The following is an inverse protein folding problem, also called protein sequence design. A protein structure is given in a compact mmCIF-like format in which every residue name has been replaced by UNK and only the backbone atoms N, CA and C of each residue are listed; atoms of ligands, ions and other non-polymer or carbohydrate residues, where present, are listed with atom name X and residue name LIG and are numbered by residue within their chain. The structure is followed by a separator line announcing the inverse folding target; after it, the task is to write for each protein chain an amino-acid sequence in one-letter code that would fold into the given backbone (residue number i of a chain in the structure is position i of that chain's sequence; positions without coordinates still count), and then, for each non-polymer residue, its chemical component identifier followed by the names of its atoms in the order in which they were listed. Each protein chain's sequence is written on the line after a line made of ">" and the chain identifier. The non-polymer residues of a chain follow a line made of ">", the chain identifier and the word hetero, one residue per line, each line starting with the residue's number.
data_IF_119357983849
#
_entry.id   IF_119357983849
#
_cell.length_a   1.000
_cell.length_b   1.000
_cell.length_c   1.000
_cell.angle_alpha   90.00
_cell.angle_beta   90.00
_cell.angle_gamma   90.00
#
_symmetry.space_group_name_H-M   'P 1'
#
loop_
_entity.id
_entity.type
_entity.pdbx_description
1 polymer ?
#
# COMPACT_ATOMS: atom_id res chain seq x y z
N UNK A 1 40.73 12.14 14.05
CA UNK A 1 39.48 12.88 14.72
C UNK A 1 38.92 13.80 14.03
N UNK A 2 37.56 13.36 13.54
CA UNK A 2 36.78 14.63 12.81
C UNK A 2 36.09 15.51 13.51
N UNK A 3 35.98 16.90 13.26
CA UNK A 3 36.16 17.85 14.36
C UNK A 3 34.13 18.02 14.61
N UNK A 4 33.92 18.71 15.64
CA UNK A 4 33.00 19.33 16.21
C UNK A 4 32.20 20.29 16.13
N UNK A 5 32.70 20.54 14.88
CA UNK A 5 31.95 21.35 13.48
C UNK A 5 30.39 20.78 12.91
N UNK A 6 30.49 19.82 13.37
CA UNK A 6 29.12 18.99 12.10
C UNK A 6 27.50 18.71 13.29
N UNK A 7 27.40 19.41 14.53
CA UNK A 7 26.71 18.93 14.99
C UNK A 7 25.55 20.78 15.86
N UNK A 8 26.15 21.95 15.00
CA UNK A 8 24.87 23.03 14.59
C UNK A 8 24.27 23.25 13.83
N UNK A 9 24.26 22.30 12.79
CA UNK A 9 23.50 22.65 11.40
C UNK A 9 22.37 21.93 11.29
N UNK A 10 21.97 20.58 12.26
CA UNK A 10 20.79 19.95 12.11
C UNK A 10 19.46 19.99 12.83
N UNK A 11 18.78 21.09 12.70
CA UNK A 11 17.70 21.55 12.96
C UNK A 11 16.94 20.38 13.48
N UNK A 12 16.43 20.29 14.85
CA UNK A 12 15.36 19.46 15.20
C UNK A 12 14.05 19.11 14.79
N UNK A 13 13.79 20.39 13.78
CA UNK A 13 12.37 20.44 13.45
C UNK A 13 12.71 18.90 12.16
N UNK A 14 13.89 18.64 11.45
CA UNK A 14 14.38 17.79 10.82
C UNK A 14 13.31 15.83 10.75
N UNK A 15 13.84 15.82 12.29
CA UNK A 15 13.43 14.33 13.12
C UNK A 15 11.68 14.26 13.00
N UNK A 16 11.17 15.59 12.98
CA UNK A 16 9.44 15.74 12.93
C UNK A 16 9.36 15.70 11.88
N UNK A 17 9.66 16.32 10.90
CA UNK A 17 9.09 15.79 9.38
C UNK A 17 9.44 14.74 8.68
N UNK A 18 10.70 14.42 9.18
CA UNK A 18 11.36 13.02 8.25
C UNK A 18 10.31 11.89 8.60
N UNK A 19 9.39 11.95 9.89
CA UNK A 19 8.49 10.92 10.63
C UNK A 19 7.10 11.15 10.29
N UNK A 20 6.70 12.17 9.79
CA UNK A 20 5.66 12.75 9.17
C UNK A 20 4.72 12.29 7.82
N UNK A 21 6.34 12.03 7.25
CA UNK A 21 6.08 11.50 5.43
C UNK A 21 6.00 10.03 5.47
N UNK A 22 6.48 8.73 6.88
CA UNK A 22 6.08 7.67 6.91
C UNK A 22 4.80 6.87 6.83
N UNK A 23 3.85 7.57 6.38
CA UNK A 23 2.34 6.67 6.41
C UNK A 23 1.67 7.31 5.16
N UNK A 24 1.80 6.72 3.94
CA UNK A 24 0.94 5.99 3.28
C UNK A 24 0.22 5.26 4.22
N UNK A 25 -1.04 5.68 4.76
CA UNK A 25 -1.66 5.36 5.68
C UNK A 25 -2.37 3.83 4.94
N UNK A 26 -1.22 2.45 5.17
CA UNK A 26 -2.18 1.16 5.07
C UNK A 26 -2.96 1.27 5.65
N UNK A 27 -4.56 1.12 5.30
CA UNK A 27 -5.44 1.11 5.55
C UNK A 27 -5.75 -0.19 5.78
N UNK A 28 -6.31 -1.17 6.80
CA UNK A 28 -6.53 -2.47 7.49
C UNK A 28 -7.76 -3.21 5.98
N UNK A 29 -8.25 -2.18 5.94
CA UNK A 29 -9.12 -2.62 4.43
C UNK A 29 -8.54 -2.82 3.11
N UNK A 30 -7.32 -2.87 2.80
CA UNK A 30 -6.30 -2.56 1.72
C UNK A 30 -6.37 -4.60 1.90
N UNK A 31 -5.33 -5.04 3.32
CA UNK A 31 -5.34 -6.50 3.09
C UNK A 31 -6.07 -7.60 3.24
N UNK A 32 -7.72 -6.45 3.74
CA UNK A 32 -8.49 -7.80 4.02
C UNK A 32 -9.18 -8.02 2.45
N UNK A 33 -9.07 -6.57 1.76
CA UNK A 33 -9.53 -6.95 0.31
C UNK A 33 -8.38 -7.34 -0.69
N UNK A 34 -7.08 -7.51 -0.20
CA UNK A 34 -5.82 -8.66 -0.72
C UNK A 34 -6.18 -10.16 -0.52
N UNK A 35 -6.68 -10.34 0.93
CA UNK A 35 -7.19 -11.91 1.20
C UNK A 35 -8.61 -11.86 0.33
N UNK A 36 -9.21 -11.28 0.27
CA UNK A 36 -10.47 -11.65 -0.24
C UNK A 36 -10.13 -11.44 -2.03
N UNK A 37 -9.21 -10.96 -2.72
CA UNK A 37 -8.69 -11.28 -4.31
C UNK A 37 -8.18 -12.38 -4.07
N UNK A 38 -7.35 -13.22 -3.68
CA UNK A 38 -6.62 -14.17 -3.24
C UNK A 38 -7.22 -15.53 -2.96
N UNK A 39 -7.94 -15.13 -2.18
CA UNK A 39 -9.28 -16.28 -2.58
C UNK A 39 -10.27 -16.76 -3.14
N UNK A 40 -10.17 -15.09 -4.11
CA UNK A 40 -11.40 -15.81 -4.98
C UNK A 40 -10.85 -16.06 -6.38
N UNK A 41 -9.70 -15.25 -6.32
CA UNK A 41 -8.57 -14.93 -7.59
C UNK A 41 -9.59 -14.39 -9.01
N UNK A 42 -10.54 -13.89 -8.46
CA UNK A 42 -11.64 -12.80 -9.70
C UNK A 42 -12.18 -11.21 -8.76
N UNK A 43 -11.82 -10.34 -9.48
CA UNK A 43 -12.29 -9.22 -9.22
C UNK A 43 -13.80 -8.77 -8.63
N UNK A 44 -14.64 -9.24 -9.73
CA UNK A 44 -15.96 -9.08 -9.17
C UNK A 44 -16.59 -9.93 -8.07
N UNK A 45 -15.90 -11.29 -8.45
CA UNK A 45 -16.89 -11.96 -6.80
C UNK A 45 -16.10 -11.32 -5.43
N UNK A 46 -14.74 -11.31 -5.59
CA UNK A 46 -14.01 -10.23 -4.26
C UNK A 46 -14.79 -8.80 -4.17
N UNK A 47 -14.78 -8.22 -4.76
CA UNK A 47 -15.98 -7.01 -4.37
C UNK A 47 -17.29 -6.87 -3.89
N UNK A 48 -17.87 -8.11 -4.49
CA UNK A 48 -18.93 -8.52 -3.98
C UNK A 48 -19.08 -8.42 -2.55
N UNK A 49 -18.31 -10.09 -2.01
CA UNK A 49 -17.67 -10.31 -0.65
C UNK A 49 -17.70 -9.26 0.45
N UNK A 50 -17.04 -8.45 -0.12
CA UNK A 50 -16.64 -6.90 0.68
C UNK A 50 -17.38 -5.65 0.26
N UNK A 51 -18.47 -5.69 -0.31
CA UNK A 51 -19.53 -5.17 -0.50
C UNK A 51 -19.44 -3.80 -0.63
N UNK A 52 -18.43 -3.91 -1.63
CA UNK A 52 -17.83 -2.30 -2.15
C UNK A 52 -18.40 -3.05 -3.96
N UNK A 53 -17.87 -2.16 -4.77
CA UNK A 53 -18.41 -1.78 -6.29
C UNK A 53 -16.69 -2.45 -6.48
N UNK A 54 -17.02 -3.32 -7.33
CA UNK A 54 -15.49 -3.60 -8.19
C UNK A 54 -15.05 -2.19 -9.23
N UNK A 55 -14.74 -1.24 -8.85
CA UNK A 55 -14.35 -0.13 -9.15
C UNK A 55 -13.34 0.26 -8.38
N UNK A 56 -14.18 0.92 -7.07
CA UNK A 56 -13.43 1.09 -5.75
C UNK A 56 -12.76 0.25 -4.92
N UNK A 57 -12.96 -1.14 -5.47
CA UNK A 57 -11.90 -2.15 -4.66
C UNK A 57 -10.64 -2.67 -5.79
N UNK A 58 -10.99 -2.24 -7.44
CA UNK A 58 -9.46 -2.33 -7.99
C UNK A 58 -8.40 -1.25 -7.76
N UNK A 59 -9.28 -0.01 -7.22
CA UNK A 59 -8.38 0.77 -6.62
C UNK A 59 -7.85 0.69 -5.44
N UNK A 60 -8.24 0.31 -4.08
CA UNK A 60 -8.50 0.04 -3.05
C UNK A 60 -6.84 -1.23 -3.31
N UNK A 61 -6.55 -2.23 -4.44
CA UNK A 61 -5.56 -3.53 -4.37
C UNK A 61 -4.64 -2.30 -5.08
N UNK A 62 -4.93 -1.24 -5.92
CA UNK A 62 -3.54 -0.87 -6.61
C UNK A 62 -2.91 -0.27 -5.78
N UNK A 63 -3.60 0.53 -5.13
CA UNK A 63 -3.00 1.23 -3.57
C UNK A 63 -2.37 0.56 -2.33
N UNK A 64 -2.52 -0.51 -2.42
CA UNK A 64 -1.86 -1.98 -1.83
C UNK A 64 -0.82 -2.05 -2.54
N UNK A 65 -0.36 -2.34 -3.98
CA UNK A 65 0.55 -2.47 -4.98
C UNK A 65 1.27 -1.57 -4.74
N UNK A 66 0.72 -0.37 -5.14
CA UNK A 66 1.93 0.95 -5.09
C UNK A 66 2.60 1.12 -3.51
N UNK A 67 1.97 0.76 -2.80
CA UNK A 67 2.01 1.26 -1.37
C UNK A 67 3.36 -0.17 -1.11
N UNK A 68 3.19 -1.37 -1.31
CA UNK A 68 4.34 -2.42 -1.42
C UNK A 68 5.29 -2.14 -2.39
N UNK A 69 5.12 -1.25 -3.52
CA UNK A 69 6.25 -0.99 -4.54
C UNK A 69 6.11 -2.34 -5.64
N UNK A 70 5.34 -3.34 -5.40
CA UNK A 70 5.27 -4.02 -6.77
C UNK A 70 4.02 -4.95 -6.44
N UNK A 71 3.92 -4.94 -8.01
CA UNK A 71 2.33 -5.85 -8.45
C UNK A 71 2.37 -7.20 -7.36
N UNK A 72 1.33 -7.62 -6.98
CA UNK A 72 0.39 -8.37 -6.06
C UNK A 72 0.31 -9.23 -7.12
N UNK A 73 -0.54 -8.79 -8.19
CA UNK A 73 -1.17 -9.91 -8.56
C UNK A 73 -1.57 -9.82 -10.07
N UNK A 74 -1.24 -10.80 -11.16
CA UNK A 74 -1.12 -10.85 -12.30
C UNK A 74 -2.23 -10.84 -13.08
N UNK A 75 -2.70 -10.29 -13.57
CA UNK A 75 -4.02 -9.95 -14.58
C UNK A 75 -3.89 -10.83 -16.01
N UNK A 76 -4.72 -11.73 -16.26
CA UNK A 76 -4.70 -12.25 -17.34
C UNK A 76 -6.17 -12.62 -18.06
N UNK A 77 -6.54 -12.74 -19.24
CA UNK A 77 -7.37 -12.98 -19.59
C UNK A 77 -8.48 -14.00 -19.00
N UNK A 78 -7.28 -14.53 -18.63
CA UNK A 78 -8.24 -16.50 -17.74
C UNK A 78 -8.06 -15.94 -16.36
N UNK A 79 -7.95 -14.99 -16.14
CA UNK A 79 -8.20 -15.00 -14.25
C UNK A 79 -7.12 -14.35 -13.59
N UNK A 80 -6.87 -14.20 -12.72
CA UNK A 80 -5.88 -13.12 -11.42
C UNK A 80 -5.32 -14.68 -10.89
N UNK A 81 -3.92 -13.85 -10.74
CA UNK A 81 -3.07 -14.79 -10.13
C UNK A 81 -2.34 -14.67 -9.18
N UNK A 82 -1.55 -14.68 -8.15
CA UNK A 82 -0.83 -13.86 -6.72
C UNK A 82 0.17 -14.28 -7.44
#
# INVERSE_FOLDING_TARGET
>A
MYNATYINETHPMLIRLQLMQYRHHLELTWLEDCLALKETLNFSKASASRYVTQPAFSRRIQSLEEWVGTPLFERSKRGVTL
#
